data_IF_612375366814
#
_entry.id   IF_612375366814
#
_cell.length_a   1.000
_cell.length_b   1.000
_cell.length_c   1.000
_cell.angle_alpha   90.00
_cell.angle_beta   90.00
_cell.angle_gamma   90.00
#
_symmetry.space_group_name_H-M   'P 1'
#
loop_
_entity.id
_entity.type
_entity.pdbx_description
1 polymer ?
#
# COMPACT_ATOMS: atom_id res chain seq x y z
N UNK A 1 38.00 29.23 -12.76
CA UNK A 1 37.41 29.23 -11.67
C UNK A 1 35.82 29.43 -11.43
N UNK A 2 35.27 28.46 -11.81
CA UNK A 2 33.81 28.76 -11.71
C UNK A 2 33.28 28.63 -10.03
N UNK A 3 32.86 29.69 -9.99
CA UNK A 3 32.11 29.58 -8.09
C UNK A 3 30.26 29.12 -8.45
N UNK A 4 30.24 27.79 -7.81
CA UNK A 4 28.78 27.35 -7.83
C UNK A 4 27.99 28.46 -7.19
N UNK A 5 26.93 29.31 -7.61
CA UNK A 5 25.73 29.67 -7.03
C UNK A 5 25.56 28.83 -6.11
N UNK A 6 25.32 28.77 -4.68
CA UNK A 6 24.61 28.37 -3.92
C UNK A 6 23.11 28.57 -4.18
N UNK A 7 22.79 27.97 -4.42
CA UNK A 7 21.15 27.87 -4.41
C UNK A 7 20.08 28.42 -3.42
N UNK A 8 19.78 29.86 -3.55
CA UNK A 8 19.41 30.48 -1.88
C UNK A 8 17.64 29.92 -2.42
N UNK A 9 17.19 28.64 -2.13
CA UNK A 9 15.77 28.41 -2.03
C UNK A 9 15.43 29.05 -0.97
N UNK A 10 13.90 29.52 -0.83
CA UNK A 10 13.45 30.66 0.39
C UNK A 10 13.07 29.29 0.68
N UNK A 11 13.13 29.33 2.15
CA UNK A 11 12.68 28.42 3.37
C UNK A 11 11.09 28.32 3.07
N UNK A 12 10.34 28.95 2.89
CA UNK A 12 8.51 29.01 2.63
C UNK A 12 8.78 27.86 0.86
N UNK A 13 9.81 27.91 0.13
CA UNK A 13 9.30 27.16 -1.41
C UNK A 13 10.11 25.52 -0.93
N UNK A 14 10.87 25.23 -0.09
CA UNK A 14 11.32 23.91 0.57
C UNK A 14 10.11 23.08 0.76
N UNK A 15 10.29 22.10 -0.49
CA UNK A 15 9.38 20.56 0.33
C UNK A 15 9.89 19.71 1.16
N UNK A 16 9.66 19.85 2.43
CA UNK A 16 10.16 19.38 3.70
C UNK A 16 9.19 18.29 4.59
N UNK A 17 9.08 16.80 4.26
CA UNK A 17 8.42 15.80 4.67
C UNK A 17 9.15 15.00 5.90
N UNK A 18 8.51 14.99 6.93
CA UNK A 18 8.60 13.68 8.21
C UNK A 18 8.37 12.30 7.29
N UNK A 19 9.02 11.23 7.70
CA UNK A 19 8.28 9.87 6.90
C UNK A 19 7.09 9.70 7.46
N UNK A 20 6.39 10.08 8.41
CA UNK A 20 5.03 10.02 8.53
C UNK A 20 4.46 10.87 7.46
N UNK A 21 4.40 12.26 8.06
CA UNK A 21 3.73 13.63 7.25
C UNK A 21 3.81 12.98 5.24
N UNK A 22 4.97 12.27 4.87
CA UNK A 22 5.22 11.77 3.30
C UNK A 22 4.34 10.63 3.65
N UNK A 23 4.41 9.58 4.58
CA UNK A 23 3.28 8.32 4.22
C UNK A 23 1.61 8.92 4.48
N UNK A 24 1.60 9.52 4.88
CA UNK A 24 -0.04 10.44 5.16
C UNK A 24 -0.26 11.06 3.89
N UNK A 25 0.86 11.52 3.39
CA UNK A 25 0.58 12.55 1.93
C UNK A 25 0.19 11.79 0.65
N UNK A 26 1.31 10.37 0.85
CA UNK A 26 1.22 8.82 0.08
C UNK A 26 -0.12 8.68 0.06
N UNK A 27 -1.04 8.36 1.52
CA UNK A 27 -2.21 7.82 1.96
C UNK A 27 -3.25 8.51 1.12
N UNK A 28 -3.28 10.34 0.84
CA UNK A 28 -4.48 10.87 0.80
C UNK A 28 -4.09 10.93 -0.67
N UNK A 29 -3.22 10.91 -1.55
CA UNK A 29 -3.35 10.42 -2.61
C UNK A 29 -3.42 9.13 -3.33
N UNK A 30 -3.65 8.16 -2.61
CA UNK A 30 -4.11 6.68 -2.79
C UNK A 30 -5.41 7.05 -2.85
N UNK A 31 -6.38 7.48 -1.87
CA UNK A 31 -7.46 7.89 -1.87
C UNK A 31 -7.93 8.42 -2.62
N UNK A 32 -7.33 10.01 -3.23
CA UNK A 32 -7.73 10.55 -4.24
C UNK A 32 -8.07 10.06 -5.60
N UNK A 33 -7.11 8.70 -5.76
CA UNK A 33 -7.13 8.25 -7.38
C UNK A 33 -8.19 7.39 -7.15
N UNK A 34 -8.64 6.56 -6.42
CA UNK A 34 -9.66 5.71 -5.99
C UNK A 34 -11.11 6.39 -6.05
N UNK A 35 -11.37 7.51 -6.07
CA UNK A 35 -12.52 8.70 -5.89
C UNK A 35 -12.42 8.83 -7.71
N UNK A 36 -11.96 8.93 -9.11
CA UNK A 36 -11.25 8.84 -9.92
C UNK A 36 -12.73 7.93 -10.96
N UNK A 37 -13.16 8.15 -11.76
CA UNK A 37 -13.80 7.10 -12.22
C UNK A 37 -13.16 6.26 -13.39
N UNK A 38 -11.25 6.44 -13.95
CA UNK A 38 -10.87 6.04 -14.74
C UNK A 38 -9.92 4.84 -14.18
N UNK A 39 -10.38 4.00 -14.60
CA UNK A 39 -9.79 1.99 -14.07
C UNK A 39 -8.07 2.24 -14.32
N UNK A 40 -7.69 3.35 -14.99
CA UNK A 40 -6.21 3.91 -15.53
C UNK A 40 -5.88 4.00 -13.89
N UNK A 41 -6.65 4.72 -13.24
CA UNK A 41 -6.31 5.55 -11.58
C UNK A 41 -6.07 4.44 -10.63
N UNK A 42 -6.56 3.13 -10.54
CA UNK A 42 -6.85 2.11 -9.82
C UNK A 42 -5.11 1.70 -9.73
N UNK A 43 -4.08 1.65 -10.72
CA UNK A 43 -2.46 1.21 -10.25
C UNK A 43 -2.25 2.48 -9.42
N UNK A 44 -2.37 3.54 -10.22
CA UNK A 44 -1.55 4.83 -8.98
C UNK A 44 -2.10 4.77 -7.62
N UNK A 45 -3.38 4.63 -7.47
CA UNK A 45 -4.14 4.09 -6.03
C UNK A 45 -3.08 3.34 -5.27
N UNK A 46 -3.20 1.80 -6.27
CA UNK A 46 -2.12 0.82 -5.40
C UNK A 46 -0.72 1.50 -5.14
N UNK A 47 -0.15 2.06 -6.08
CA UNK A 47 1.28 2.32 -6.19
C UNK A 47 1.32 3.63 -4.42
N UNK A 48 0.63 4.04 -4.65
CA UNK A 48 1.14 5.16 -3.42
C UNK A 48 0.22 4.65 -2.47
N UNK A 49 -0.63 4.10 -2.41
CA UNK A 49 -0.89 3.06 -0.84
C UNK A 49 0.23 2.34 -0.69
N UNK A 50 0.71 1.76 -1.83
CA UNK A 50 2.07 0.68 -1.07
C UNK A 50 3.42 1.76 -0.48
N UNK A 51 3.42 3.27 -1.29
CA UNK A 51 4.70 3.54 -0.77
C UNK A 51 3.98 4.29 0.42
N UNK A 52 2.65 4.72 1.34
CA UNK A 52 2.03 4.72 2.15
C UNK A 52 2.36 4.00 3.18
N UNK A 53 2.25 2.97 3.19
CA UNK A 53 2.34 1.54 4.25
C UNK A 53 3.78 1.43 4.19
N UNK A 54 4.69 1.36 3.15
CA UNK A 54 6.36 1.38 3.82
C UNK A 54 6.85 2.70 4.44
N UNK A 55 6.28 3.72 4.21
CA UNK A 55 7.04 4.86 4.64
C UNK A 55 6.25 4.42 6.27
N UNK A 56 4.98 4.36 6.45
CA UNK A 56 4.31 3.97 8.07
C UNK A 56 5.30 3.47 8.85
N UNK A 57 5.36 1.76 8.27
CA UNK A 57 5.79 0.91 8.92
C UNK A 57 7.78 1.71 9.18
N UNK A 58 8.18 2.20 8.24
CA UNK A 58 9.39 2.98 8.47
C UNK A 58 9.34 3.72 9.60
N UNK A 59 8.50 4.73 9.92
CA UNK A 59 8.08 5.71 10.84
C UNK A 59 8.00 4.82 12.09
N UNK A 60 7.25 4.03 11.99
CA UNK A 60 6.91 3.16 13.52
C UNK A 60 8.47 2.43 13.79
N UNK A 61 9.64 1.95 12.74
CA UNK A 61 10.89 1.49 13.14
C UNK A 61 11.58 2.70 13.31
N UNK A 62 11.49 3.94 13.00
CA UNK A 62 12.63 5.19 13.48
C UNK A 62 11.80 5.48 15.06
N UNK A 63 10.40 5.26 15.15
CA UNK A 63 9.83 5.54 16.78
C UNK A 63 11.27 4.56 17.91
N UNK A 64 11.55 3.42 17.33
CA UNK A 64 12.31 2.69 17.90
C UNK A 64 13.52 2.73 18.72
N UNK A 65 14.35 2.69 16.68
CA UNK A 65 15.39 3.28 17.00
C UNK A 65 15.87 3.81 15.63
N UNK A 66 16.50 4.71 14.88
CA UNK A 66 16.72 5.41 13.50
C UNK A 66 17.67 4.54 12.79
N UNK A 67 18.83 3.79 13.08
CA UNK A 67 19.38 3.10 12.65
C UNK A 67 18.65 1.61 12.04
N UNK A 68 17.12 1.45 12.38
CA UNK A 68 16.73 0.11 11.96
C UNK A 68 15.78 0.42 10.68
N UNK A 69 16.03 1.83 10.03
CA UNK A 69 15.87 2.72 8.73
C UNK A 69 16.67 2.03 7.73
N UNK A 70 18.22 1.72 8.20
CA UNK A 70 19.19 0.90 7.36
C UNK A 70 18.63 -0.52 6.80
N UNK A 71 18.92 -0.75 5.73
CA UNK A 71 18.84 -2.64 5.28
C UNK A 71 19.50 -3.22 6.20
N UNK A 72 21.16 -2.86 6.17
CA UNK A 72 21.97 -3.19 7.23
C UNK A 72 22.45 -2.58 8.13
N UNK A 73 21.28 -2.90 9.38
CA UNK A 73 21.95 -1.90 10.98
C UNK A 73 23.59 -1.95 11.31
N UNK A 74 24.38 -2.74 11.24
CA UNK A 74 25.87 -3.15 11.25
C UNK A 74 26.64 -1.74 10.51
N UNK A 75 25.90 -1.17 9.02
CA UNK A 75 26.19 -0.35 8.41
C UNK A 75 25.55 0.86 8.47
N UNK A 76 24.57 1.67 9.88
CA UNK A 76 24.10 2.09 10.07
C UNK A 76 25.12 4.09 10.33
N UNK A 77 24.79 4.89 10.00
CA UNK A 77 25.32 5.85 10.37
C UNK A 77 24.81 7.07 10.30
N UNK A 78 24.47 8.08 11.42
CA UNK A 78 23.55 9.27 11.63
C UNK A 78 23.99 10.32 10.02
N UNK A 79 25.58 10.29 9.83
CA UNK A 79 25.75 11.17 9.01
C UNK A 79 25.16 10.68 7.17
N UNK A 80 24.99 9.02 7.18
CA UNK A 80 24.39 8.69 5.62
C UNK A 80 22.90 8.85 6.08
N UNK A 81 22.44 8.69 6.90
CA UNK A 81 21.22 8.73 7.28
C UNK A 81 20.56 10.59 7.18
N UNK A 82 21.07 11.10 7.54
CA UNK A 82 20.55 12.44 7.13
C UNK A 82 21.16 13.24 6.26
N UNK A 83 21.93 12.98 5.20
CA UNK A 83 22.29 13.22 3.47
C UNK A 83 21.17 12.17 3.24
N UNK A 84 20.31 11.22 3.70
CA UNK A 84 19.46 10.61 2.67
C UNK A 84 20.26 9.52 2.00
N UNK A 85 21.35 9.43 2.39
CA UNK A 85 22.40 8.68 1.24
C UNK A 85 22.75 6.96 2.41
N UNK A 86 21.30 6.41 2.39
CA UNK A 86 21.66 4.83 2.92
C UNK A 86 20.64 4.00 2.40
N UNK A 87 21.51 2.64 1.65
CA UNK A 87 19.99 1.62 1.75
C UNK A 87 19.19 1.21 2.74
N UNK A 88 17.96 1.87 2.50
CA UNK A 88 16.76 1.88 3.35
C UNK A 88 15.93 0.38 2.84
N UNK A 89 15.75 -0.46 4.49
CA UNK A 89 14.98 -1.70 4.43
C UNK A 89 13.81 -1.86 3.91
N UNK A 90 13.93 -2.96 3.50
CA UNK A 90 12.68 -2.83 2.66
C UNK A 90 11.63 -3.07 3.54
N UNK A 91 10.42 -3.35 2.74
CA UNK A 91 9.15 -3.34 3.17
C UNK A 91 8.82 -4.79 4.32
N UNK A 92 9.32 -6.35 3.53
CA UNK A 92 9.32 -7.34 4.52
C UNK A 92 10.12 -7.03 5.67
N UNK A 93 11.17 -6.83 5.27
CA UNK A 93 12.07 -6.87 6.49
C UNK A 93 11.82 -5.65 7.74
N UNK A 94 10.89 -4.42 7.20
CA UNK A 94 10.61 -3.64 8.19
C UNK A 94 8.91 -4.42 8.72
N UNK A 95 8.90 -5.09 8.46
CA UNK A 95 7.54 -5.87 8.68
C UNK A 95 7.71 -6.86 10.17
N UNK A 96 9.05 -7.94 9.71
CA UNK A 96 10.02 -8.93 10.46
C UNK A 96 10.57 -8.12 11.87
N UNK A 97 10.90 -6.79 11.59
CA UNK A 97 11.64 -6.06 12.64
C UNK A 97 10.68 -5.33 13.37
N UNK A 98 9.57 -5.35 12.77
CA UNK A 98 8.51 -4.44 14.01
C UNK A 98 7.94 -5.37 14.60
N UNK A 99 7.41 -6.65 14.43
CA UNK A 99 6.78 -7.70 14.78
C UNK A 99 7.97 -8.54 15.77
N UNK A 100 9.29 -8.90 15.33
CA UNK A 100 10.03 -9.56 16.21
C UNK A 100 10.75 -8.06 17.78
N UNK A 101 10.69 -7.13 17.50
CA UNK A 101 11.53 -5.92 18.53
C UNK A 101 10.48 -5.59 19.05
N UNK A 102 9.54 -4.96 18.03
CA UNK A 102 8.19 -4.13 18.45
C UNK A 102 7.19 -4.90 19.33
N UNK A 103 6.82 -6.10 18.67
CA UNK A 103 5.67 -6.84 19.21
C UNK A 103 4.75 -6.70 18.74
N UNK A 104 4.64 -6.23 17.64
CA UNK A 104 3.51 -5.47 16.75
C UNK A 104 3.05 -6.82 16.41
N UNK A 105 1.65 -7.40 16.90
CA UNK A 105 1.51 -8.40 16.18
C UNK A 105 0.69 -7.71 14.37
N UNK A 106 1.36 -8.62 13.68
CA UNK A 106 0.60 -8.60 11.94
C UNK A 106 0.14 -9.27 11.42
N UNK A 107 -0.07 -10.37 12.06
CA UNK A 107 -0.36 -11.81 11.53
C UNK A 107 -1.74 -11.32 10.23
N UNK A 108 -2.95 -10.82 11.32
CA UNK A 108 -3.88 -10.47 10.63
C UNK A 108 -3.75 -9.72 9.13
N UNK A 109 -3.11 -8.66 8.94
CA UNK A 109 -2.82 -7.61 8.39
C UNK A 109 -1.71 -8.56 7.21
N UNK A 110 -0.37 -9.22 7.73
CA UNK A 110 0.59 -9.94 6.27
C UNK A 110 0.04 -10.27 4.90
N UNK A 111 -1.52 -10.97 5.32
CA UNK A 111 -1.42 -11.58 3.92
C UNK A 111 -1.74 -10.42 2.70
N UNK A 112 -2.76 -9.39 3.11
CA UNK A 112 -2.31 -7.98 2.58
C UNK A 112 -1.93 -6.83 2.43
N UNK A 113 -1.04 -6.77 3.51
CA UNK A 113 0.62 -6.02 2.95
C UNK A 113 1.38 -7.19 2.38
N UNK A 114 1.42 -8.45 1.94
CA UNK A 114 2.11 -8.74 1.44
C UNK A 114 1.33 -9.20 -0.58
N UNK A 115 0.50 -8.84 -0.42
CA UNK A 115 -0.39 -8.84 -1.58
C UNK A 115 -0.13 -7.45 -2.10
N UNK A 116 -0.50 -6.55 -1.80
CA UNK A 116 -0.50 -5.35 -1.74
C UNK A 116 1.18 -4.90 -2.99
N UNK A 117 2.24 -5.38 -1.78
CA UNK A 117 3.84 -5.27 -2.42
C UNK A 117 3.93 -6.32 -3.42
N UNK A 118 3.36 -7.59 -3.55
CA UNK A 118 3.20 -8.02 -5.09
C UNK A 118 2.77 -7.65 -6.29
N UNK A 119 1.68 -6.77 -5.94
CA UNK A 119 0.51 -6.23 -7.01
C UNK A 119 1.61 -5.10 -7.68
N UNK A 120 2.22 -4.11 -6.43
CA UNK A 120 3.14 -3.03 -6.40
C UNK A 120 4.72 -3.61 -7.49
N UNK A 121 5.11 -4.39 -7.14
CA UNK A 121 6.08 -4.97 -8.12
C UNK A 121 5.98 -5.18 -9.69
N UNK A 122 4.58 -6.36 -9.82
CA UNK A 122 3.70 -6.47 -10.78
C UNK A 122 3.71 -5.34 -11.86
N UNK A 123 2.97 -3.90 -11.01
CA UNK A 123 3.02 -2.96 -12.09
C UNK A 123 4.06 -1.96 -12.37
N UNK A 124 5.15 -1.96 -11.52
CA UNK A 124 6.21 -1.23 -11.31
C UNK A 124 7.13 -1.93 -12.85
N UNK A 125 7.35 -3.42 -12.47
CA UNK A 125 8.71 -3.99 -13.26
C UNK A 125 8.09 -5.39 -13.86
N UNK A 126 6.69 -5.39 -14.57
CA UNK A 126 6.15 -6.54 -15.15
C UNK A 126 4.69 -5.95 -15.91
N UNK A 127 3.67 -7.22 -15.87
CA UNK A 127 2.70 -7.08 -16.63
C UNK A 127 1.76 -7.26 -15.53
N UNK A 128 0.60 -6.26 -15.66
CA UNK A 128 -0.52 -6.44 -13.95
C UNK A 128 -1.95 -6.57 -15.34
N UNK A 129 -2.34 -7.54 -14.63
CA UNK A 129 -3.66 -8.33 -14.84
C UNK A 129 -4.24 -8.62 -13.54
N UNK A 130 -5.47 -7.84 -13.16
CA UNK A 130 -5.72 -7.67 -11.93
C UNK A 130 -7.70 -7.78 -12.39
N UNK A 131 -8.43 -8.10 -11.77
CA UNK A 131 -9.66 -7.83 -12.07
C UNK A 131 -9.72 -6.15 -11.15
N UNK A 132 -11.05 -5.04 -11.58
CA UNK A 132 -10.63 -3.78 -10.93
C UNK A 132 -11.61 -4.36 -9.44
N UNK A 133 -12.66 -4.88 -9.45
CA UNK A 133 -13.38 -5.28 -8.19
C UNK A 133 -12.01 -6.15 -7.39
N UNK A 134 -11.03 -6.77 -7.37
CA UNK A 134 -10.17 -7.56 -6.73
C UNK A 134 -8.87 -5.99 -6.13
N UNK A 135 -8.54 -5.28 -7.11
CA UNK A 135 -8.10 -4.33 -6.60
C UNK A 135 -8.62 -2.73 -6.29
N UNK A 136 -9.97 -2.82 -5.45
CA UNK A 136 -10.72 -1.96 -5.06
C UNK A 136 -10.50 -3.02 -3.58
N UNK A 137 -10.85 -3.93 -3.42
CA UNK A 137 -10.99 -4.83 -2.27
C UNK A 137 -9.79 -4.90 -1.54
N UNK A 138 -8.69 -4.90 -2.17
CA UNK A 138 -7.46 -4.81 -1.52
C UNK A 138 -7.10 -3.16 -1.34
N UNK A 139 -6.99 -2.44 -2.34
CA UNK A 139 -7.08 -1.04 -1.57
C UNK A 139 -7.95 -0.81 -0.42
N UNK A 140 -8.95 -1.04 -0.31
CA UNK A 140 -9.64 -1.35 1.15
C UNK A 140 -9.28 -1.17 2.00
N UNK A 141 -8.91 -3.02 2.02
CA UNK A 141 -8.18 -3.20 3.31
C UNK A 141 -6.97 -2.43 3.44
N UNK A 142 -6.06 -2.09 2.61
CA UNK A 142 -4.89 -2.04 2.93
C UNK A 142 -4.83 -0.40 3.28
N UNK A 143 -6.03 0.58 3.30
CA UNK A 143 -6.26 1.55 4.09
C UNK A 143 -6.89 1.60 5.41
N UNK A 144 -7.54 0.53 5.64
CA UNK A 144 -8.02 0.22 6.63
C UNK A 144 -6.55 -0.32 7.72
N UNK A 145 -6.06 -0.88 7.07
CA UNK A 145 -4.56 -1.43 7.43
C UNK A 145 -3.69 -0.37 7.96
N UNK A 146 -3.49 0.86 7.13
CA UNK A 146 -2.76 1.90 7.49
C UNK A 146 -3.08 2.91 8.89
N UNK A 147 -4.50 2.47 8.78
CA UNK A 147 -5.39 3.43 9.85
C UNK A 147 -4.80 2.64 11.18
N UNK A 148 -5.25 1.49 11.48
CA UNK A 148 -4.91 0.29 12.70
C UNK A 148 -3.25 1.01 12.57
N UNK A 149 -2.29 0.67 11.87
CA UNK A 149 -0.99 1.04 12.08
C UNK A 149 -0.77 2.45 12.62
N UNK A 150 -1.46 3.27 11.90
CA UNK A 150 -1.15 4.84 12.58
C UNK A 150 -1.36 4.96 13.76
N UNK A 151 -2.24 4.23 14.62
CA UNK A 151 -2.25 4.50 16.07
C UNK A 151 -1.09 3.78 16.38
N UNK A 152 -0.44 3.23 16.38
CA UNK A 152 0.90 2.97 17.12
C UNK A 152 1.90 3.85 16.45
N UNK A 153 1.76 4.97 16.17
CA UNK A 153 2.90 5.78 16.35
C UNK A 153 2.53 7.34 17.16
N UNK A 154 0.54 7.85 16.86
CA UNK A 154 0.46 8.82 17.50
C UNK A 154 -1.21 8.16 17.74
N UNK A 155 -1.74 8.95 18.83
CA UNK A 155 -2.50 8.41 19.41
C UNK A 155 -3.12 9.98 18.74
N UNK A 156 -3.73 10.62 17.42
CA UNK A 156 -4.63 11.88 17.08
C UNK A 156 -5.70 11.28 16.47
N UNK A 157 -6.45 11.96 17.95
CA UNK A 157 -8.23 11.43 17.27
C UNK A 157 -8.50 12.39 16.62
N UNK A 158 -8.16 13.49 16.23
CA UNK A 158 -8.75 14.24 14.94
C UNK A 158 -8.05 13.92 13.24
N UNK A 159 -6.90 13.37 13.69
CA UNK A 159 -6.51 12.70 12.54
C UNK A 159 -6.92 11.44 12.27
N UNK A 160 -7.25 10.51 13.22
CA UNK A 160 -8.35 9.16 13.46
C UNK A 160 -9.80 9.67 12.63
N UNK A 161 -10.37 10.72 13.29
CA UNK A 161 -11.42 11.26 13.01
C UNK A 161 -11.75 11.18 11.21
N UNK A 162 -10.69 11.75 10.35
CA UNK A 162 -10.66 12.22 9.32
C UNK A 162 -10.46 10.97 8.54
N UNK A 163 -9.27 10.10 8.90
CA UNK A 163 -9.44 8.85 8.45
C UNK A 163 -10.62 8.11 8.60
N UNK A 164 -11.41 7.60 9.28
CA UNK A 164 -12.36 7.36 9.76
C UNK A 164 -13.66 7.93 9.06
N UNK A 165 -13.82 8.95 9.07
CA UNK A 165 -14.54 8.78 8.15
C UNK A 165 -14.27 9.05 6.42
N UNK A 166 -13.22 9.34 5.61
CA UNK A 166 -12.80 8.59 4.50
C UNK A 166 -12.66 7.27 4.09
N UNK A 167 -12.42 5.94 5.32
CA UNK A 167 -12.93 4.90 5.19
C UNK A 167 -14.79 4.45 5.12
N UNK A 168 -15.18 5.43 5.57
CA UNK A 168 -16.43 5.31 5.94
C UNK A 168 -17.60 5.81 4.50
N UNK A 169 -16.86 6.75 4.03
CA UNK A 169 -17.03 7.40 2.29
C UNK A 169 -16.67 6.33 1.41
N UNK A 170 -15.33 5.82 1.48
CA UNK A 170 -15.04 4.66 0.54
C UNK A 170 -15.53 3.37 0.76
N UNK A 171 -16.14 2.93 1.77
CA UNK A 171 -16.74 2.11 2.62
C UNK A 171 -18.38 2.24 1.87
N UNK A 172 -19.32 3.62 2.05
CA UNK A 172 -19.96 3.83 1.35
C UNK A 172 -19.68 3.31 -0.12
N UNK A 173 -18.86 4.29 -0.63
CA UNK A 173 -18.42 3.80 -2.45
C UNK A 173 -18.22 2.44 -2.86
N UNK A 174 -17.78 1.67 -2.12
CA UNK A 174 -17.60 0.01 -2.37
C UNK A 174 -19.21 -0.61 -2.24
N UNK A 175 -19.21 -0.53 -1.19
CA UNK A 175 -20.98 -0.68 -0.72
C UNK A 175 -22.35 -0.44 -1.67
N UNK A 176 -22.51 0.85 -2.47
CA UNK A 176 -23.18 1.10 -3.35
C UNK A 176 -22.42 0.88 -4.80
N UNK A 177 -21.19 0.26 -5.10
CA UNK A 177 -21.04 -0.49 -5.91
C UNK A 177 -20.55 -2.00 -6.11
N UNK A 178 -20.48 -2.65 -5.09
CA UNK A 178 -21.03 -3.93 -4.78
C UNK A 178 -22.92 -4.41 -4.56
N UNK A 179 -23.08 -3.07 -4.47
CA UNK A 179 -24.70 -3.31 -4.87
C UNK A 179 -25.14 -3.38 -6.07
N UNK A 180 -24.55 -2.07 -6.93
CA UNK A 180 -25.04 -2.08 -8.36
C UNK A 180 -24.42 -3.34 -9.27
N UNK A 181 -23.06 -4.00 -9.09
CA UNK A 181 -23.03 -5.12 -9.12
C UNK A 181 -23.16 -6.49 -8.98
N UNK A 182 -24.19 -6.44 -8.02
CA UNK A 182 -25.10 -7.72 -7.74
C UNK A 182 -26.30 -7.69 -8.44
N UNK A 183 -26.79 -6.40 -8.78
CA UNK A 183 -28.05 -6.23 -9.64
C UNK A 183 -27.50 -6.49 -10.73
N UNK A 184 -26.30 -6.23 -11.41
CA UNK A 184 -25.90 -6.55 -12.85
C UNK A 184 -25.34 -7.84 -12.92
N UNK A 185 -25.01 -8.83 -12.11
CA UNK A 185 -24.62 -10.07 -11.73
C UNK A 185 -25.96 -11.22 -11.53
N UNK A 186 -26.46 -10.80 -11.34
CA UNK A 186 -28.23 -11.11 -11.25
C UNK A 186 -28.56 -11.07 -12.33
N UNK A 187 -28.62 -9.69 -12.48
CA UNK A 187 -29.39 -9.73 -14.34
C UNK A 187 -29.14 -10.63 -15.33
N UNK A 188 -27.22 -10.53 -15.02
CA UNK A 188 -27.03 -11.54 -15.98
C UNK A 188 -27.14 -12.41 -16.14
N UNK A 189 -27.48 -13.22 -17.24
CA UNK A 189 -27.82 -14.87 -17.46
C UNK A 189 -26.17 -15.45 -17.60
N UNK A 190 -26.39 -16.37 -16.57
CA UNK A 190 -25.01 -17.05 -16.67
C UNK A 190 -24.84 -18.07 -17.57
N UNK A 191 -23.70 -18.25 -18.70
CA UNK A 191 -24.15 -18.47 -19.60
C UNK A 191 -24.12 -20.26 -19.34
N UNK A 192 -25.20 -20.77 -19.25
CA UNK A 192 -25.19 -22.24 -18.90
C UNK A 192 -24.81 -22.95 -20.16
N UNK A 193 -24.15 -23.88 -19.89
CA UNK A 193 -23.83 -24.99 -20.65
C UNK A 193 -22.84 -24.75 -21.54
N UNK A 194 -21.59 -24.75 -21.82
CA UNK A 194 -20.23 -25.80 -22.14
C UNK A 194 -19.33 -25.99 -21.84
N UNK A 195 -18.90 -26.73 -21.02
CA UNK A 195 -18.16 -27.43 -21.01
C UNK A 195 -17.84 -28.53 -21.72
N UNK A 196 -17.54 -28.58 -22.98
CA UNK A 196 -17.44 -29.74 -23.66
C UNK A 196 -16.20 -30.44 -22.70
N UNK A 197 -16.37 -31.86 -22.94
CA UNK A 197 -15.29 -32.65 -22.05
C UNK A 197 -14.23 -32.65 -23.15
N UNK A 198 -12.58 -32.40 -22.07
CA UNK A 198 -11.56 -32.70 -23.09
C UNK A 198 -11.54 -34.35 -23.76
N UNK A 199 -11.24 -34.43 -24.90
CA UNK A 199 -10.96 -35.78 -25.66
C UNK A 199 -10.02 -36.50 -25.06
N UNK A 200 -9.40 -36.23 -24.04
CA UNK A 200 -7.74 -36.28 -23.43
C UNK A 200 -7.57 -37.26 -21.81
N UNK A 201 -8.93 -37.17 -21.25
CA UNK A 201 -9.55 -38.01 -20.04
C UNK A 201 -10.35 -39.33 -20.33
N UNK A 202 -10.25 -39.44 -21.66
CA UNK A 202 -11.36 -40.77 -21.57
C UNK A 202 -10.41 -42.31 -21.57
N UNK A 203 -8.82 -41.73 -21.93
CA UNK A 203 -7.97 -43.47 -22.45
C UNK A 203 -6.84 -43.31 -21.92
N UNK A 204 -7.11 -43.66 -20.01
CA UNK A 204 -6.56 -44.56 -19.27
C UNK A 204 -6.89 -45.26 -17.76
N UNK A 205 -8.58 -46.13 -17.89
CA UNK A 205 -9.31 -46.40 -16.77
C UNK A 205 -9.87 -47.65 -17.74
N UNK A 206 -8.91 -48.83 -18.27
CA UNK A 206 -9.22 -50.04 -18.03
C UNK A 206 -7.91 -51.11 -18.51
N UNK A 207 -7.70 -51.96 -17.33
CA UNK A 207 -6.74 -52.70 -17.47
C UNK A 207 -5.93 -52.90 -18.49
#
# INVERSE_FOLDING_TARGET
>A
MWRLRRSTIKPDERLSLSLLENANDFLDYAIKYTSESDKGNWKYALLHLASALELLLKALLQKEHWALLFDDVRNASKDKLEQGFFKSVDFVTAMNRLTSINGLDLSEHNKYLTKIQDIRNRIMHFAVDIHIEEVKSIAARGINTFIVLSRYRSNDPAREHELNKRLVEFQKFVDLRVACLKTELDAAERPSKYFSMCPLLSKNADS
#
